data_IF_202494217585
#
_entry.id   IF_202494217585
#
_cell.length_a   1.000
_cell.length_b   1.000
_cell.length_c   1.000
_cell.angle_alpha   90.00
_cell.angle_beta   90.00
_cell.angle_gamma   90.00
#
_symmetry.space_group_name_H-M   'P 1'
#
loop_
_entity.id
_entity.type
_entity.pdbx_description
1 polymer ?
#
# COMPACT_ATOMS: atom_id res chain seq x y z
N UNK A 1 9.02 11.64 -15.64
CA UNK A 1 9.53 10.57 -15.24
C UNK A 1 9.01 9.23 -16.22
N UNK A 2 10.39 8.21 -16.28
CA UNK A 2 9.95 7.04 -16.98
C UNK A 2 8.84 6.24 -16.08
N UNK A 3 8.97 5.08 -16.80
CA UNK A 3 7.42 4.24 -15.86
C UNK A 3 8.32 3.11 -15.03
N UNK A 4 9.36 2.96 -15.11
CA UNK A 4 10.04 2.35 -14.06
C UNK A 4 10.01 2.84 -13.24
N UNK A 5 10.58 4.45 -13.28
CA UNK A 5 10.77 5.39 -11.77
C UNK A 5 9.43 5.05 -11.27
N UNK A 6 8.28 5.61 -12.12
CA UNK A 6 7.01 5.69 -11.24
C UNK A 6 6.61 4.19 -10.21
N UNK A 7 6.79 2.84 -11.10
CA UNK A 7 6.57 1.40 -10.64
C UNK A 7 7.46 1.24 -8.97
N UNK A 8 8.33 1.81 -9.43
CA UNK A 8 9.39 1.50 -8.18
C UNK A 8 8.66 3.01 -7.31
N UNK A 9 8.38 4.27 -7.02
CA UNK A 9 7.59 5.16 -6.44
C UNK A 9 6.24 4.20 -5.94
N UNK A 10 5.15 3.31 -6.50
CA UNK A 10 4.21 2.85 -6.25
C UNK A 10 4.73 1.77 -5.01
N UNK A 11 5.60 0.60 -5.59
CA UNK A 11 6.09 -0.24 -4.86
C UNK A 11 6.51 -0.02 -3.63
N UNK A 12 7.04 0.85 -3.45
CA UNK A 12 8.15 1.81 -2.30
C UNK A 12 6.48 1.97 -1.24
N UNK A 13 5.45 2.97 -1.95
CA UNK A 13 4.44 3.42 -1.20
C UNK A 13 3.61 2.24 -0.75
N UNK A 14 3.62 1.19 -1.12
CA UNK A 14 2.86 0.09 -1.00
C UNK A 14 3.68 -0.78 0.10
N UNK A 15 4.96 -0.85 -0.21
CA UNK A 15 5.65 -1.14 1.25
C UNK A 15 5.06 -0.56 2.50
N UNK A 16 5.29 0.52 2.47
CA UNK A 16 5.24 1.67 3.23
C UNK A 16 3.82 1.29 4.12
N UNK A 17 2.97 1.11 3.52
CA UNK A 17 1.15 1.15 3.26
C UNK A 17 1.51 -0.51 4.04
N UNK A 18 2.12 -1.37 4.10
CA UNK A 18 1.89 -2.57 4.34
C UNK A 18 2.72 -2.61 5.53
N UNK A 19 3.90 -1.89 5.68
CA UNK A 19 4.12 -1.68 7.57
C UNK A 19 3.30 -1.43 8.38
N UNK A 20 2.34 -0.05 7.35
CA UNK A 20 1.06 0.36 8.40
C UNK A 20 0.50 -0.38 9.19
N UNK A 21 -0.02 -1.35 8.30
CA UNK A 21 -1.01 -2.08 8.51
C UNK A 21 -0.58 -2.99 9.61
N UNK A 22 0.61 -3.52 9.08
CA UNK A 22 1.18 -4.72 10.01
C UNK A 22 1.30 -3.59 11.81
N UNK A 23 2.01 -2.74 11.65
CA UNK A 23 2.50 -2.06 12.91
C UNK A 23 0.96 -1.87 13.56
N UNK A 24 -0.19 -1.27 13.20
CA UNK A 24 -1.57 -1.15 13.13
C UNK A 24 -2.33 -2.05 13.97
N UNK A 25 -1.76 -3.48 13.04
CA UNK A 25 -2.59 -4.76 13.52
C UNK A 25 -1.97 -5.12 14.89
N UNK A 26 -0.67 -4.66 15.07
CA UNK A 26 0.29 -5.25 16.15
C UNK A 26 -0.69 -4.12 17.83
N UNK A 27 -1.01 -2.80 17.45
CA UNK A 27 -1.02 -2.01 18.44
C UNK A 27 -2.68 -2.39 18.91
N UNK A 28 -2.48 -2.45 20.47
CA UNK A 28 -3.77 -2.99 20.84
C UNK A 28 -5.13 -1.97 20.80
N UNK A 29 -4.55 -0.71 20.58
CA UNK A 29 -5.35 0.55 20.84
C UNK A 29 -5.82 1.04 19.34
N UNK A 30 -5.39 0.31 18.17
CA UNK A 30 -5.56 0.46 16.98
C UNK A 30 -7.24 0.34 16.42
N UNK A 31 -7.47 1.98 16.00
CA UNK A 31 -8.89 1.94 15.54
C UNK A 31 -9.32 0.66 14.59
N UNK A 32 -10.05 0.11 14.32
CA UNK A 32 -10.03 -0.69 13.13
C UNK A 32 -10.42 -0.28 12.00
N UNK A 33 -11.07 1.21 11.87
CA UNK A 33 -11.74 2.09 10.89
C UNK A 33 -10.26 2.34 10.08
N UNK A 34 -9.27 2.79 10.93
CA UNK A 34 -7.85 3.46 10.45
C UNK A 34 -7.16 1.82 9.25
N UNK A 35 -7.54 0.79 10.18
CA UNK A 35 -7.07 -0.39 9.49
C UNK A 35 -7.43 -0.52 8.04
N UNK A 36 -8.90 -0.57 8.31
CA UNK A 36 -9.61 -0.69 6.94
C UNK A 36 -9.68 0.10 5.57
N UNK A 37 -9.11 1.65 5.96
CA UNK A 37 -8.56 2.79 5.18
C UNK A 37 -6.87 2.56 4.31
N UNK A 38 -6.25 1.64 5.67
CA UNK A 38 -4.70 1.38 5.23
C UNK A 38 -4.77 0.10 4.06
N UNK A 39 -5.79 -0.95 4.54
CA UNK A 39 -5.63 -2.06 3.64
C UNK A 39 -6.65 -1.44 2.24
N UNK A 40 -7.52 -0.32 2.17
CA UNK A 40 -7.72 -0.13 1.13
C UNK A 40 -7.02 0.74 0.16
N UNK A 41 -5.91 1.35 0.78
CA UNK A 41 -4.95 1.95 0.66
C UNK A 41 -4.19 1.12 -0.39
N UNK A 42 -3.95 0.48 0.24
CA UNK A 42 -2.35 -0.67 0.21
C UNK A 42 -3.64 -1.51 -1.59
N UNK A 43 -4.43 -1.99 -1.33
CA UNK A 43 -4.92 -2.55 -2.07
C UNK A 43 -5.10 -1.95 -3.55
N UNK A 44 -5.64 -0.53 -3.87
CA UNK A 44 -5.42 0.05 -4.81
C UNK A 44 -3.80 0.87 -5.33
N UNK A 45 -3.24 0.72 -4.41
CA UNK A 45 -2.05 0.87 -5.20
C UNK A 45 -1.09 -0.28 -5.57
N UNK A 46 -1.88 -1.68 -4.89
CA UNK A 46 -1.22 -3.26 -5.77
C UNK A 46 -1.95 -3.11 -7.12
N UNK A 47 -2.99 -2.65 -7.41
CA UNK A 47 -4.16 -3.19 -8.79
C UNK A 47 -3.55 -2.20 -9.49
N UNK A 48 -2.68 -0.64 -9.08
CA UNK A 48 -1.88 0.37 -10.20
C UNK A 48 -0.76 -0.39 -10.36
N UNK A 49 -0.07 -0.97 -9.58
CA UNK A 49 1.06 -1.47 -9.81
C UNK A 49 0.90 -2.42 -11.11
N UNK A 50 -0.31 -3.84 -10.67
CA UNK A 50 -0.71 -4.28 -11.46
C UNK A 50 -0.43 -4.03 -12.88
N UNK A 51 -1.35 -3.20 -12.52
CA UNK A 51 -1.90 -2.50 -14.40
C UNK A 51 -1.03 -2.05 -15.14
N UNK A 52 0.05 -1.26 -14.41
CA UNK A 52 1.19 -0.68 -14.92
C UNK A 52 2.23 -1.50 -15.42
N UNK A 53 2.54 -2.71 -14.61
CA UNK A 53 3.63 -3.82 -15.23
C UNK A 53 3.12 -4.49 -16.30
N UNK A 54 2.06 -4.08 -17.20
CA UNK A 54 1.40 -5.34 -18.01
C UNK A 54 0.59 -6.76 -17.71
N UNK A 55 0.01 -6.51 -16.27
CA UNK A 55 -0.63 -7.64 -16.01
C UNK A 55 -2.04 -7.66 -15.99
#
# INVERSE_FOLDING_TARGET
MSLTSHLQELKRKHQSLSDAVEQAQRTPASDTLQIARLKKQKLRLKEEISRLSGA
#
